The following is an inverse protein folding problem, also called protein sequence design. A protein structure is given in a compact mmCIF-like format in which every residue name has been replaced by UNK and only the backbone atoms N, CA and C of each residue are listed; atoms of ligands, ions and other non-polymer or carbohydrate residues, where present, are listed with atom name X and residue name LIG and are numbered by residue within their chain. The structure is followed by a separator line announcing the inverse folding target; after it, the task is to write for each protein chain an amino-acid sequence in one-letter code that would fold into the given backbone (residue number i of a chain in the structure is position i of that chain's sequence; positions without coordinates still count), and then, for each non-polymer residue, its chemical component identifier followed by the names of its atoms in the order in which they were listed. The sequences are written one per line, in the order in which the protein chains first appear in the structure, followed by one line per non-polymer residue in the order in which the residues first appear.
data_IF_018341815627
#
_entry.id   IF_018341815627
#
_cell.length_a   1.000
_cell.length_b   1.000
_cell.length_c   1.000
_cell.angle_alpha   90.00
_cell.angle_beta   90.00
_cell.angle_gamma   90.00
#
_symmetry.space_group_name_H-M   'P 1'
#
loop_
_entity.id
_entity.type
_entity.pdbx_description
1 polymer ?
#
# COMPACT_ATOMS: atom_id res chain seq x y z
N UNK A 1 15.01 -7.80 -10.68
CA UNK A 1 14.18 -8.69 -10.57
C UNK A 1 12.57 -7.95 -10.39
N UNK A 2 12.32 -6.64 -10.22
CA UNK A 2 11.17 -6.14 -9.88
C UNK A 2 10.55 -5.47 -10.67
N UNK A 3 11.05 -5.58 -12.06
CA UNK A 3 10.43 -4.65 -13.45
C UNK A 3 9.03 -5.07 -13.95
N UNK A 4 8.69 -6.49 -13.45
CA UNK A 4 7.26 -7.26 -14.21
C UNK A 4 6.22 -6.93 -13.05
N UNK A 5 6.65 -6.03 -11.79
CA UNK A 5 5.20 -5.77 -10.86
C UNK A 5 5.08 -4.38 -10.89
N UNK A 6 4.00 -3.57 -11.01
CA UNK A 6 3.67 -2.79 -10.85
C UNK A 6 3.71 -2.64 -9.30
N UNK A 7 3.72 -1.10 -9.04
CA UNK A 7 3.34 -0.55 -7.53
C UNK A 7 2.53 0.60 -7.65
N UNK A 8 1.12 0.49 -6.47
CA UNK A 8 0.97 1.99 -6.42
C UNK A 8 0.64 1.96 -4.78
N UNK A 9 1.18 3.30 -4.55
CA UNK A 9 0.69 3.43 -3.21
C UNK A 9 -0.81 4.17 -2.99
N UNK A 10 -1.89 3.76 -2.10
CA UNK A 10 -2.69 4.51 -1.65
C UNK A 10 -2.56 5.66 -0.87
N UNK A 11 -2.25 6.86 -1.62
CA UNK A 11 -2.31 7.92 -0.93
C UNK A 11 -4.05 8.62 -0.40
N UNK A 12 -4.91 8.22 -0.80
CA UNK A 12 -6.30 8.53 -0.60
C UNK A 12 -6.60 8.56 0.64
N UNK A 13 -7.14 9.46 1.21
CA UNK A 13 -7.95 9.26 2.91
C UNK A 13 -7.51 11.01 3.35
N UNK A 14 -8.78 11.33 3.73
CA UNK A 14 -9.02 12.29 4.56
C UNK A 14 -8.25 12.04 5.72
N UNK A 15 -7.72 13.16 6.33
CA UNK A 15 -7.00 13.14 7.79
C UNK A 15 -7.79 13.84 8.76
N UNK A 16 -9.19 13.51 8.76
CA UNK A 16 -10.03 14.16 9.65
C UNK A 16 -9.87 14.24 11.16
N UNK A 17 -8.99 13.61 11.42
CA UNK A 17 -8.51 13.11 12.95
C UNK A 17 -6.87 13.88 13.00
N UNK A 18 -6.56 14.38 12.25
CA UNK A 18 -5.03 15.05 12.35
C UNK A 18 -5.10 16.79 11.76
N UNK A 19 -6.21 17.02 12.10
CA UNK A 19 -6.61 18.52 11.89
C UNK A 19 -6.82 18.87 10.73
N UNK A 20 -7.11 17.98 9.32
CA UNK A 20 -7.54 18.12 8.05
C UNK A 20 -6.40 18.17 7.11
N UNK A 21 -6.25 18.11 5.66
CA UNK A 21 -5.19 17.91 4.55
C UNK A 21 -4.93 16.35 4.72
N UNK A 22 -3.59 15.98 3.47
CA UNK A 22 -3.09 14.35 3.27
C UNK A 22 -2.38 14.29 4.55
N UNK A 23 -3.12 13.34 5.24
CA UNK A 23 -2.04 12.44 6.05
C UNK A 23 -0.56 12.45 5.57
N UNK A 24 -0.89 11.60 4.60
CA UNK A 24 0.45 10.98 4.04
C UNK A 24 1.36 12.34 3.41
N UNK A 25 1.22 13.21 3.17
CA UNK A 25 2.12 14.96 3.45
C UNK A 25 2.94 15.20 4.72
N UNK A 26 2.71 14.58 6.20
CA UNK A 26 2.79 15.09 7.15
C UNK A 26 4.58 14.71 7.49
N UNK A 27 5.03 15.29 7.74
CA UNK A 27 6.50 15.16 8.01
C UNK A 27 7.08 14.03 8.80
N UNK A 28 7.98 13.41 8.53
CA UNK A 28 8.39 12.71 9.46
C UNK A 28 9.97 12.53 8.81
N UNK A 29 10.75 12.98 10.06
CA UNK A 29 12.22 13.45 9.47
C UNK A 29 12.25 14.24 8.56
N UNK A 30 13.74 13.80 7.19
CA UNK A 30 13.84 15.08 6.67
C UNK A 30 12.62 15.11 5.03
N UNK A 31 11.84 14.05 5.35
CA UNK A 31 10.34 14.06 4.32
C UNK A 31 9.35 14.02 4.66
N UNK A 32 8.25 13.72 4.22
CA UNK A 32 7.04 13.08 4.10
C UNK A 32 6.83 11.68 4.89
N UNK A 33 5.83 11.45 4.91
CA UNK A 33 5.23 9.68 5.02
C UNK A 33 5.46 9.09 3.89
N UNK A 34 4.73 9.85 2.98
CA UNK A 34 4.66 9.58 1.95
C UNK A 34 6.31 8.85 1.22
N UNK A 35 7.13 10.25 1.33
CA UNK A 35 8.36 10.05 0.64
C UNK A 35 9.15 8.69 1.34
N UNK A 36 9.02 8.15 2.23
CA UNK A 36 9.42 7.28 2.70
C UNK A 36 9.02 5.37 2.32
N UNK A 37 7.86 6.15 2.07
CA UNK A 37 6.84 4.89 2.00
C UNK A 37 7.44 4.45 -0.22
N UNK A 38 7.56 5.83 -0.75
CA UNK A 38 8.05 5.92 -2.16
C UNK A 38 9.57 5.21 -1.91
N UNK A 39 10.33 5.58 -1.62
CA UNK A 39 12.08 5.51 -1.09
C UNK A 39 12.38 3.98 -1.01
N UNK A 40 11.09 3.48 -0.10
CA UNK A 40 11.41 1.75 0.12
C UNK A 40 10.76 1.09 -1.04
N UNK A 41 9.68 1.37 -1.53
CA UNK A 41 8.74 0.72 -2.60
C UNK A 41 9.17 0.79 -3.61
N UNK A 42 9.83 2.24 -4.25
CA UNK A 42 9.89 2.23 -5.28
C UNK A 42 11.32 1.31 -6.07
N UNK A 43 12.03 0.93 -5.42
CA UNK A 43 13.35 0.38 -5.68
C UNK A 43 13.02 -1.15 -6.22
N UNK A 44 11.54 -1.34 -5.34
CA UNK A 44 11.44 -3.22 -5.05
C UNK A 44 10.29 -3.26 -6.85
N UNK A 45 9.78 -2.08 -7.24
CA UNK A 45 9.01 -2.34 -8.41
C UNK A 45 9.39 -1.54 -9.69
N UNK A 46 8.80 -2.23 -10.97
CA UNK A 46 8.90 -1.53 -11.98
C UNK A 46 8.31 0.14 -12.24
N UNK A 47 6.94 0.02 -12.78
CA UNK A 47 6.44 1.39 -12.80
C UNK A 47 6.18 1.33 -11.34
N UNK A 48 5.75 2.71 -10.48
CA UNK A 48 5.29 3.28 -9.28
C UNK A 48 4.27 4.24 -9.65
N UNK A 49 3.19 4.26 -9.49
CA UNK A 49 1.96 5.17 -8.99
C UNK A 49 1.44 5.63 -7.69
N UNK A 50 0.77 6.92 -7.43
CA UNK A 50 0.06 7.26 -6.75
C UNK A 50 -1.68 7.00 -6.93
N UNK A 51 -2.36 6.25 -5.79
CA UNK A 51 -4.04 6.38 -6.01
C UNK A 51 -4.05 7.49 -4.95
N UNK A 52 -4.66 8.56 -5.36
CA UNK A 52 -5.49 9.82 -4.71
C UNK A 52 -6.25 10.46 -5.43
N UNK A 53 -7.79 10.58 -4.92
CA UNK A 53 -8.54 11.88 -5.30
C UNK A 53 -8.44 13.27 -5.72
N UNK A 54 -9.33 14.31 -6.24
CA UNK A 54 -8.94 15.52 -6.04
C UNK A 54 -8.28 15.85 -6.93
N UNK A 55 -7.31 17.13 -6.14
CA UNK A 55 -5.82 17.90 -7.23
C UNK A 55 -5.04 17.18 -6.86
N UNK A 56 -4.25 16.70 -8.14
CA UNK A 56 -3.06 15.73 -8.22
C UNK A 56 -1.88 16.15 -8.40
N UNK A 57 -1.74 17.56 -7.90
CA UNK A 57 -0.95 19.02 -8.10
C UNK A 57 -0.24 18.95 -6.65
N UNK A 58 -1.06 18.39 -5.15
CA UNK A 58 -0.40 18.22 -4.08
C UNK A 58 0.82 16.98 -3.76
N UNK A 59 0.60 16.60 -5.40
CA UNK A 59 1.72 15.45 -5.01
C UNK A 59 3.05 15.53 -5.79
N UNK A 60 3.12 16.85 -6.38
CA UNK A 60 3.93 16.81 -7.55
C UNK A 60 5.44 16.45 -7.72
N UNK A 61 5.54 17.11 -6.04
CA UNK A 61 7.12 16.78 -5.56
C UNK A 61 7.09 15.33 -5.60
N UNK A 62 6.70 14.79 -5.84
CA UNK A 62 7.31 13.02 -5.92
C UNK A 62 7.43 12.65 -7.01
N UNK A 63 6.58 13.26 -8.26
CA UNK A 63 7.39 12.72 -10.04
C UNK A 63 6.31 11.84 -10.02
N UNK A 64 5.78 11.28 -9.57
CA UNK A 64 4.82 10.22 -9.89
C UNK A 64 3.52 10.14 -10.41
N UNK A 65 3.24 9.50 -11.26
CA UNK A 65 1.13 9.68 -11.76
C UNK A 65 1.00 9.18 -10.84
N UNK A 66 -0.43 10.18 -10.61
CA UNK A 66 -1.26 10.41 -9.90
C UNK A 66 -2.64 9.91 -10.55
N UNK A 67 -3.35 8.56 -10.13
CA UNK A 67 -4.51 7.97 -10.37
C UNK A 67 -5.61 8.20 -9.28
N UNK A 68 -6.53 8.41 -9.93
CA UNK A 68 -8.04 9.04 -9.28
C UNK A 68 -9.09 7.82 -9.37
N UNK A 69 -9.95 7.53 -8.35
CA UNK A 69 -10.42 6.22 -8.50
C UNK A 69 -11.22 6.20 -9.51
N UNK A 70 -11.46 4.93 -10.25
CA UNK A 70 -12.29 4.86 -11.61
C UNK A 70 -13.66 4.83 -11.30
N UNK A 71 -14.06 4.31 -9.97
CA UNK A 71 -15.24 4.32 -9.84
C UNK A 71 -15.75 5.20 -8.64
N UNK A 72 -16.66 5.80 -8.77
CA UNK A 72 -16.90 7.14 -8.42
C UNK A 72 -17.91 6.67 -7.30
N UNK A 73 -17.95 7.39 -6.18
CA UNK A 73 -18.51 7.16 -4.72
C UNK A 73 -18.07 6.40 -4.08
N UNK A 74 -17.27 5.67 -4.60
CA UNK A 74 -16.56 4.49 -3.69
C UNK A 74 -15.24 4.76 -2.97
N UNK A 75 -15.71 5.22 -1.47
CA UNK A 75 -14.63 5.66 -0.85
C UNK A 75 -14.00 4.44 -0.13
N UNK A 76 -12.21 4.40 -0.14
CA UNK A 76 -11.96 3.20 0.50
C UNK A 76 -10.58 2.43 -0.25
N UNK A 77 -9.99 2.02 0.50
CA UNK A 77 -8.65 1.23 -0.09
C UNK A 77 -9.09 0.65 -1.38
N UNK A 78 -10.39 -0.52 -1.36
CA UNK A 78 -10.67 -0.94 -2.73
C UNK A 78 -10.77 -0.56 -3.62
N UNK A 79 -11.22 0.67 -4.07
CA UNK A 79 -11.75 1.81 -5.17
C UNK A 79 -10.05 1.95 -5.76
N UNK A 80 -8.94 1.86 -4.99
CA UNK A 80 -8.16 2.20 -5.27
C UNK A 80 -6.89 0.90 -5.78
N UNK A 81 -7.25 0.06 -4.84
CA UNK A 81 -6.79 -1.49 -6.15
C UNK A 81 -7.23 -1.64 -7.20
N UNK A 82 -8.72 -1.55 -6.87
CA UNK A 82 -9.12 -1.55 -8.40
C UNK A 82 -8.44 -0.90 -9.64
N UNK A 83 -8.19 1.36 -9.34
CA UNK A 83 -7.70 1.79 -9.93
C UNK A 83 -5.86 1.41 -10.69
N UNK A 84 -5.45 0.55 -9.60
CA UNK A 84 -4.40 0.04 -9.88
C UNK A 84 -4.13 -0.67 -10.48
N UNK A 85 -4.96 -1.93 -10.19
CA UNK A 85 -5.67 -3.46 -11.48
C UNK A 85 -5.28 -2.87 -12.70
N UNK A 86 -6.27 -1.62 -13.20
CA UNK A 86 -6.38 -1.53 -14.31
C UNK A 86 -5.54 -0.79 -15.30
N UNK A 87 -5.06 0.21 -14.50
CA UNK A 87 -3.36 0.70 -14.84
C UNK A 87 -2.11 -0.13 -15.19
N UNK A 88 -2.22 -1.02 -13.89
CA UNK A 88 -1.18 -2.28 -14.30
C UNK A 88 -1.66 -2.94 -15.35
N UNK A 89 -2.65 -3.22 -16.09
CA UNK A 89 -3.31 -3.99 -17.18
C UNK A 89 -2.94 -3.77 -18.29
N UNK A 90 -2.63 -1.98 -18.46
CA UNK A 90 -2.25 -1.42 -19.23
C UNK A 90 -0.65 -1.48 -19.65
N UNK A 91 0.06 -2.24 -18.67
CA UNK A 91 1.43 -2.22 -18.78
C UNK A 91 1.68 -3.79 -19.13
N UNK A 92 3.03 -3.71 -19.38
CA UNK A 92 4.06 -5.05 -19.22
C UNK A 92 4.12 -5.69 -17.91
N UNK A 93 3.36 -5.73 -17.21
CA UNK A 93 3.54 -5.99 -15.40
C UNK A 93 2.67 -7.49 -15.61
N UNK A 94 2.94 -8.43 -14.84
CA UNK A 94 2.01 -9.32 -14.59
C UNK A 94 1.34 -9.30 -13.05
N UNK A 95 2.33 -8.33 -12.11
CA UNK A 95 1.45 -8.28 -11.12
C UNK A 95 1.30 -7.15 -10.46
N UNK A 96 0.30 -6.49 -9.58
CA UNK A 96 0.17 -5.14 -8.73
C UNK A 96 0.42 -5.49 -7.64
N UNK A 97 1.77 -4.58 -6.86
CA UNK A 97 1.48 -4.52 -5.03
C UNK A 97 0.85 -3.20 -5.19
N UNK A 98 0.40 -3.20 -3.57
CA UNK A 98 -0.22 -2.46 -2.77
C UNK A 98 0.32 -1.88 -1.72
N UNK A 99 0.36 -0.62 -1.28
CA UNK A 99 0.88 -0.19 0.01
C UNK A 99 0.34 1.24 0.02
N UNK A 100 0.27 1.26 1.74
CA UNK A 100 -0.72 2.07 2.13
C UNK A 100 0.43 3.53 2.31
N UNK A 101 0.34 4.85 2.34
CA UNK A 101 1.01 5.61 1.78
C UNK A 101 1.38 6.18 3.39
N UNK A 102 0.63 6.03 4.54
CA UNK A 102 1.03 5.89 5.97
C UNK A 102 1.69 5.33 6.59
N UNK A 103 2.24 4.22 5.91
CA UNK A 103 3.26 3.39 6.74
C UNK A 103 4.89 3.55 6.06
N UNK A 104 5.30 4.17 6.61
CA UNK A 104 6.88 4.54 6.75
C UNK A 104 7.95 3.15 6.65
N UNK A 105 7.47 2.23 7.30
CA UNK A 105 8.57 1.11 7.74
C UNK A 105 8.55 0.30 6.73
N UNK A 106 7.87 0.36 5.92
CA UNK A 106 7.88 -1.02 5.07
C UNK A 106 8.99 -1.54 4.39
N UNK A 107 9.30 -3.22 4.64
CA UNK A 107 9.69 -3.83 4.37
C UNK A 107 11.23 -3.85 2.85
N UNK A 108 12.29 -3.53 3.23
CA UNK A 108 12.57 -3.77 1.65
C UNK A 108 13.04 -4.54 0.93
N UNK A 109 12.79 -5.98 1.39
CA UNK A 109 11.90 -7.19 0.38
C UNK A 109 10.79 -7.46 0.83
N UNK A 110 9.86 -6.47 0.70
CA UNK A 110 8.37 -6.64 0.68
C UNK A 110 7.66 -7.31 -0.26
N UNK A 111 8.35 -6.85 -1.50
CA UNK A 111 8.01 -7.41 -3.04
C UNK A 111 8.47 -9.17 -3.34
N UNK A 112 9.98 -9.06 -2.64
CA UNK A 112 10.38 -10.44 -3.41
C UNK A 112 9.77 -11.29 -2.77
N UNK A 113 9.43 -11.57 -1.30
CA UNK A 113 9.03 -12.42 -0.46
C UNK A 113 7.59 -12.90 -0.97
N UNK A 114 6.38 -11.43 -1.15
CA UNK A 114 5.24 -11.68 -1.70
C UNK A 114 5.30 -12.46 -2.86
N UNK A 115 6.06 -11.87 -3.68
CA UNK A 115 6.63 -12.78 -5.10
C UNK A 115 6.84 -14.41 -5.23
N UNK A 116 7.83 -14.59 -4.30
CA UNK A 116 7.87 -15.72 -3.90
C UNK A 116 6.49 -16.95 -3.43
N UNK A 117 6.14 -16.50 -3.00
CA UNK A 117 4.91 -16.82 -2.15
C UNK A 117 3.15 -17.08 -3.11
N UNK A 118 3.27 -16.04 -3.95
CA UNK A 118 2.22 -15.90 -5.20
C UNK A 118 2.62 -16.83 -6.10
N UNK A 119 3.95 -16.83 -6.56
CA UNK A 119 5.08 -18.38 -7.48
C UNK A 119 4.68 -20.01 -6.95
N UNK A 120 4.68 -20.39 -5.93
CA UNK A 120 4.18 -21.31 -4.72
C UNK A 120 3.04 -21.79 -4.96
N UNK A 121 1.82 -20.32 -5.00
CA UNK A 121 0.72 -20.84 -5.35
C UNK A 121 -0.16 -19.73 -6.30
N UNK A 122 0.30 -19.76 -8.01
CA UNK A 122 -0.09 -19.47 -9.08
C UNK A 122 -1.81 -19.06 -8.55
N UNK A 123 -2.30 -17.62 -8.86
CA UNK A 123 -3.47 -17.01 -9.06
C UNK A 123 -3.98 -16.49 -7.20
N UNK A 124 -3.16 -16.66 -6.74
CA UNK A 124 -3.44 -16.11 -5.03
C UNK A 124 -3.02 -15.00 -4.67
N UNK A 125 -3.51 -14.06 -3.93
CA UNK A 125 -3.70 -12.87 -3.71
C UNK A 125 -2.47 -13.17 -2.61
N UNK A 126 -1.07 -12.56 -2.79
CA UNK A 126 -0.42 -12.91 -1.53
C UNK A 126 0.15 -11.33 -0.42
N UNK A 127 -0.96 -11.75 0.78
CA UNK A 127 -1.44 -10.88 1.53
C UNK A 127 0.04 -10.55 2.93
N UNK A 128 0.50 -9.66 3.04
CA UNK A 128 1.15 -8.94 4.03
C UNK A 128 0.87 -9.40 5.60
N UNK A 129 1.47 -10.08 6.27
CA UNK A 129 1.20 -9.95 8.10
C UNK A 129 2.35 -10.44 8.86
N UNK A 130 2.04 -9.66 9.76
CA UNK A 130 2.63 -9.51 10.89
C UNK A 130 2.67 -9.51 12.48
N UNK A 131 2.89 -10.04 13.39
CA UNK A 131 2.46 -10.20 14.55
C UNK A 131 1.25 -10.97 14.31
N UNK A 132 1.04 -12.33 13.46
CA UNK A 132 -0.34 -12.74 13.54
C UNK A 132 -1.65 -11.60 12.88
N UNK A 133 -1.18 -10.44 12.68
CA UNK A 133 -2.19 -9.76 12.09
C UNK A 133 -2.04 -9.59 10.20
N UNK A 134 -2.87 -10.18 9.62
CA UNK A 134 -2.75 -9.55 8.31
C UNK A 134 -3.47 -8.11 7.95
N UNK A 135 -2.51 -7.57 7.13
CA UNK A 135 -2.46 -5.91 6.36
C UNK A 135 -3.34 -6.12 4.82
N UNK A 136 -4.05 -6.06 4.56
CA UNK A 136 -5.07 -6.47 3.52
C UNK A 136 -4.91 -5.32 2.60
N UNK A 137 -4.17 -4.41 2.98
CA UNK A 137 -3.64 -3.26 2.05
C UNK A 137 -2.45 -3.29 0.85
N UNK A 138 -1.75 -3.90 2.00
CA UNK A 138 -0.38 -4.57 1.34
C UNK A 138 -0.48 -5.99 1.15
N UNK A 139 -0.77 -6.21 -0.43
CA UNK A 139 -0.50 -7.31 -0.67
C UNK A 139 -0.48 -7.18 -2.22
N UNK A 140 0.05 -8.60 -2.78
CA UNK A 140 0.44 -8.96 -3.92
C UNK A 140 -0.85 -9.25 -5.23
N UNK A 141 -1.50 -9.03 -6.41
CA UNK A 141 -2.33 -9.29 -6.84
C UNK A 141 -2.06 -9.72 -7.87
N UNK A 142 -2.52 -10.69 -8.48
CA UNK A 142 -2.52 -11.04 -9.99
C UNK A 142 -3.54 -10.34 -10.37
N UNK A 143 -2.69 -10.04 -11.90
CA UNK A 143 -3.35 -9.26 -12.98
C UNK A 143 -4.73 -10.23 -13.58
N UNK A 144 -6.12 -9.28 -13.26
CA UNK A 144 -6.66 -9.97 -14.27
C UNK A 144 -8.37 -9.88 -13.18
N UNK A 145 -8.11 -9.85 -12.14
CA UNK A 145 -9.21 -9.66 -11.18
C UNK A 145 -9.75 -8.50 -10.81
N UNK A 146 -9.57 -7.29 -12.02
CA UNK A 146 -10.12 -5.95 -11.95
C UNK A 146 -11.59 -5.95 -12.26
N UNK A 147 -12.04 -6.78 -13.29
CA UNK A 147 -13.54 -7.03 -13.71
C UNK A 147 -14.10 -7.66 -12.21
N UNK A 148 -13.66 -9.23 -11.62
CA UNK A 148 -14.49 -9.42 -10.50
C UNK A 148 -14.26 -8.77 -9.15
N UNK A 149 -13.24 -7.95 -9.11
CA UNK A 149 -12.95 -6.64 -8.07
C UNK A 149 -14.13 -5.41 -8.32
N UNK A 150 -14.17 -4.87 -9.50
CA UNK A 150 -15.19 -3.99 -9.68
C UNK A 150 -16.76 -4.54 -9.48
N UNK A 151 -16.96 -5.92 -10.23
CA UNK A 151 -18.39 -6.38 -9.17
C UNK A 151 -18.56 -6.36 -8.04
N UNK A 152 -17.35 -7.20 -7.61
CA UNK A 152 -17.80 -7.01 -5.71
C UNK A 152 -18.24 -5.83 -5.51
N UNK A 153 -17.27 -5.01 -5.64
CA UNK A 153 -17.13 -3.35 -5.29
C UNK A 153 -18.50 -2.80 -5.69
N UNK A 154 -19.28 -2.68 -6.94
CA UNK A 154 -20.11 -1.63 -7.20
C UNK A 154 -21.39 -2.83 -7.24
N UNK A 155 -21.52 -4.00 -7.32
CA UNK A 155 -22.58 -4.86 -7.31
C UNK A 155 -23.18 -5.05 -6.38
N UNK A 156 -21.93 -5.67 -5.39
CA UNK A 156 -22.43 -5.72 -3.95
C UNK A 156 -22.72 -5.22 -3.08
N UNK A 157 -22.14 -3.60 -3.41
CA UNK A 157 -21.56 -2.89 -2.55
C UNK A 157 -20.84 -3.05 -1.34
N UNK A 158 -19.58 -4.05 -1.63
CA UNK A 158 -18.76 -4.43 -0.32
C UNK A 158 -17.30 -3.79 -0.62
N UNK A 159 -16.77 -2.82 0.68
CA UNK A 159 -15.75 -2.44 0.31
C UNK A 159 -14.76 -2.78 1.27
N UNK A 160 -14.88 -3.99 1.55
CA UNK A 160 -13.97 -4.34 2.86
C UNK A 160 -12.82 -5.18 1.55
N UNK A 161 -11.61 -4.67 1.76
CA UNK A 161 -10.16 -5.37 1.58
C UNK A 161 -10.37 -6.93 1.55
N UNK A 162 -10.37 -7.00 3.13
CA UNK A 162 -10.29 -8.50 3.10
C UNK A 162 -11.09 -9.59 3.20
N UNK A 163 -12.15 -8.78 2.81
CA UNK A 163 -13.87 -9.67 2.28
C UNK A 163 -13.32 -10.21 0.73
N UNK A 164 -12.73 -9.49 0.28
CA UNK A 164 -12.56 -9.52 -1.13
C UNK A 164 -11.48 -10.79 -1.28
N UNK A 165 -10.65 -10.69 -0.48
CA UNK A 165 -9.53 -11.62 -0.41
C UNK A 165 -9.65 -12.49 0.02
N UNK A 166 -10.61 -13.01 0.71
CA UNK A 166 -10.78 -14.33 1.67
C UNK A 166 -11.87 -14.79 0.81
N UNK A 167 -12.76 -14.28 -0.04
CA UNK A 167 -13.43 -14.70 -1.35
C UNK A 167 -12.66 -15.30 -2.41
N UNK A 168 -11.55 -14.49 -2.88
CA UNK A 168 -10.67 -15.19 -3.85
C UNK A 168 -9.91 -15.82 -3.36
N UNK A 169 -9.33 -15.83 -2.41
CA UNK A 169 -8.68 -17.09 -1.99
C UNK A 169 -6.42 -16.38 -2.13
N UNK A 170 -6.07 -16.77 -1.26
CA UNK A 170 -5.08 -16.07 -0.56
C UNK A 170 -3.73 -16.73 -0.43
N UNK A 171 -2.64 -16.17 -0.05
CA UNK A 171 -1.50 -16.48 0.84
C UNK A 171 -1.04 -15.68 1.70
N UNK A 172 -0.62 -15.80 2.82
CA UNK A 172 -0.23 -15.24 4.54
C UNK A 172 1.33 -15.30 3.93
N UNK A 173 1.55 -13.94 3.99
CA UNK A 173 3.44 -13.75 3.98
C UNK A 173 3.81 -13.11 5.33
N UNK A 174 4.58 -13.75 6.15
CA UNK A 174 4.79 -13.18 7.61
C UNK A 174 6.24 -12.43 7.43
N UNK A 175 6.30 -11.14 8.04
CA UNK A 175 7.44 -10.43 7.89
C UNK A 175 7.56 -10.20 9.48
N UNK A 176 8.94 -10.02 9.81
CA UNK A 176 8.99 -9.97 11.63
C UNK A 176 8.87 -8.79 12.09
N UNK A 177 8.66 -8.67 13.16
CA UNK A 177 8.63 -7.37 14.12
C UNK A 177 10.14 -7.00 14.03
N UNK A 178 10.52 -5.67 13.47
CA UNK A 178 11.63 -5.06 13.57
C UNK A 178 12.07 -4.46 15.11
N UNK A 179 13.47 -5.11 15.04
CA UNK A 179 13.97 -4.46 16.74
C UNK A 179 14.87 -3.71 16.15
N UNK A 180 14.62 -2.25 17.41
CA UNK A 180 15.91 -1.63 17.12
C UNK A 180 15.80 -0.16 18.30
N UNK A 181 17.15 -0.29 18.73
CA UNK A 181 16.99 0.65 20.01
C UNK A 181 15.98 0.03 21.22
N UNK A 182 16.35 -1.10 21.25
CA UNK A 182 14.81 -1.52 22.19
C UNK A 182 13.47 -1.80 22.06
N UNK A 183 13.35 -1.28 21.24
CA UNK A 183 11.75 -1.00 20.23
C UNK A 183 11.45 -2.15 19.51
N UNK A 184 10.19 -2.44 19.93
CA UNK A 184 9.82 -3.44 19.02
C UNK A 184 8.98 -2.46 17.39
N UNK A 185 9.27 -2.42 16.57
CA UNK A 185 8.55 -1.94 15.05
C UNK A 185 7.53 -3.06 14.51
N UNK A 186 6.56 -2.42 14.40
CA UNK A 186 5.60 -3.47 13.17
C UNK A 186 5.66 -2.71 12.05
N UNK A 187 6.54 -3.32 10.93
CA UNK A 187 7.02 -3.20 9.56
C UNK A 187 5.39 -2.63 8.42
N UNK A 188 4.38 -2.62 9.41
CA UNK A 188 3.04 -2.12 8.76
C UNK A 188 2.53 -1.62 9.74
N UNK A 189 3.06 -1.05 10.20
CA UNK A 189 2.95 0.43 11.63
C UNK A 189 1.88 1.80 10.50
N UNK A 190 0.79 1.68 10.99
CA UNK A 190 -0.22 3.01 10.10
C UNK A 190 -0.07 4.05 10.95
N UNK A 191 -0.10 5.52 10.33
CA UNK A 191 0.24 6.50 11.16
C UNK A 191 -1.16 6.99 11.24
N UNK A 192 -2.17 7.30 12.55
CA UNK A 192 -3.32 7.34 11.99
C UNK A 192 -3.79 8.78 13.31
N UNK A 193 -2.80 8.79 14.01
CA UNK A 193 -2.79 9.67 15.09
C UNK A 193 -1.61 10.31 15.39
N UNK A 194 -1.83 11.88 15.94
CA UNK A 194 -0.75 12.82 16.21
C UNK A 194 0.36 11.75 16.97
N UNK A 195 -0.27 10.86 17.91
CA UNK A 195 0.23 10.05 18.57
C UNK A 195 1.22 9.09 18.33
N UNK A 196 0.39 8.12 17.15
CA UNK A 196 1.10 7.65 16.11
C UNK A 196 2.13 8.20 15.61
N UNK A 197 1.96 9.46 15.21
CA UNK A 197 3.37 10.03 14.44
C UNK A 197 4.72 10.74 15.96
N UNK A 198 3.94 10.89 16.80
CA UNK A 198 5.03 11.11 17.85
C UNK A 198 6.40 9.87 18.00
N UNK A 199 5.00 8.09 17.89
CA UNK A 199 6.17 7.12 18.23
C UNK A 199 6.96 6.74 16.70
N UNK A 200 6.48 7.18 15.68
CA UNK A 200 6.84 6.94 14.37
C UNK A 200 8.33 7.79 14.19
N UNK A 201 7.91 8.99 14.48
CA UNK A 201 9.66 10.47 14.99
C UNK A 201 10.44 9.50 15.97
N UNK A 202 10.07 8.91 17.15
CA UNK A 202 10.77 8.00 18.14
C UNK A 202 11.72 6.83 17.26
N UNK A 203 10.71 6.19 16.70
CA UNK A 203 11.30 4.98 16.34
C UNK A 203 12.01 5.14 15.07
N UNK A 204 11.83 6.13 14.31
CA UNK A 204 13.11 7.06 13.16
C UNK A 204 14.11 7.10 13.03
N UNK A 205 14.46 7.36 14.88
CA UNK A 205 15.57 7.92 15.03
C UNK A 205 16.46 6.70 16.07
N UNK A 206 15.72 5.49 16.55
CA UNK A 206 15.81 4.38 16.60
C UNK A 206 16.93 3.58 15.46
N UNK A 207 16.71 3.95 14.18
CA UNK A 207 16.53 3.12 12.67
C UNK A 207 17.84 3.78 11.91
N UNK A 208 17.51 4.99 12.18
CA UNK A 208 18.35 5.83 11.29
C UNK A 208 18.83 7.06 12.28
N UNK A 209 20.20 6.55 13.64
CA UNK A 209 20.72 7.29 14.11
C UNK A 209 22.03 8.18 13.38
#
# INVERSE_FOLDING_TARGET
MGRHIAGIILAGGRSSRMGGGDKTLLALGAGTLLDRVVSRLGPQVGPLALNANGDPTRFAATGLPVLADTVKGYAGPLAGILTGLEWASDTTCQALVTAAGDTPFLPRDMVERRRAAADERPGSIAVACSGGKRHPTFALWPLGLDQVLRQFLVEEDNRRVAAFIDRHGFVEVEFPILKSGGAEIDPFFNINTPDDLAQAVYLLQSIEP
#
